data_IF_439288496993
#
_entry.id   IF_439288496993
#
_cell.length_a   1.000
_cell.length_b   1.000
_cell.length_c   1.000
_cell.angle_alpha   90.00
_cell.angle_beta   90.00
_cell.angle_gamma   90.00
#
_symmetry.space_group_name_H-M   'P 1'
#
loop_
_entity.id
_entity.type
_entity.pdbx_description
1 polymer ?
#
# COMPACT_ATOMS: atom_id res chain seq x y z
N UNK A 1 -12.13 -32.25 0.71
CA UNK A 1 -13.32 -31.57 -0.09
C UNK A 1 -13.02 -30.89 -1.33
N UNK A 2 -13.14 -31.37 -2.55
CA UNK A 2 -12.63 -31.21 -3.74
C UNK A 2 -13.69 -30.02 -4.42
N UNK A 3 -13.18 -29.04 -4.24
CA UNK A 3 -13.65 -27.88 -5.08
C UNK A 3 -12.72 -28.46 -6.68
N UNK A 4 -13.83 -28.75 -7.24
CA UNK A 4 -13.88 -28.63 -8.83
C UNK A 4 -13.38 -27.34 -9.22
N UNK A 5 -12.23 -27.11 -9.61
CA UNK A 5 -11.83 -25.83 -9.64
C UNK A 5 -12.49 -26.07 -11.89
N UNK A 6 -13.38 -25.32 -12.54
CA UNK A 6 -13.63 -25.26 -13.70
C UNK A 6 -12.73 -24.84 -14.33
N UNK A 7 -12.36 -25.84 -15.03
CA UNK A 7 -11.48 -25.81 -16.60
C UNK A 7 -11.98 -24.51 -17.70
N UNK A 8 -11.31 -23.26 -17.45
CA UNK A 8 -11.63 -22.35 -18.56
C UNK A 8 -11.32 -21.19 -18.27
N UNK A 9 -11.75 -20.40 -17.20
CA UNK A 9 -11.93 -19.01 -16.79
C UNK A 9 -10.50 -18.47 -16.31
N UNK A 10 -10.44 -17.80 -17.31
CA UNK A 10 -8.42 -17.13 -17.06
C UNK A 10 -8.81 -15.79 -16.04
N UNK A 11 -8.17 -16.01 -14.76
CA UNK A 11 -7.96 -15.36 -13.57
C UNK A 11 -7.63 -13.85 -14.27
N UNK A 12 -8.01 -12.76 -13.74
CA UNK A 12 -7.33 -11.53 -13.91
C UNK A 12 -6.10 -11.60 -13.11
N UNK A 13 -5.07 -11.28 -14.13
CA UNK A 13 -3.82 -10.82 -13.18
C UNK A 13 -3.05 -9.57 -13.11
N UNK A 14 -2.82 -9.08 -12.01
CA UNK A 14 -2.43 -7.53 -11.39
C UNK A 14 -2.82 -7.36 -10.15
N UNK A 15 -3.15 -6.24 -10.05
CA UNK A 15 -3.99 -5.80 -8.83
C UNK A 15 -4.91 -5.00 -9.09
N UNK A 16 -6.11 -5.08 -8.22
CA UNK A 16 -7.10 -3.90 -8.07
C UNK A 16 -7.15 -3.28 -6.70
N UNK A 17 -7.34 -1.69 -6.83
CA UNK A 17 -7.30 -0.91 -6.26
C UNK A 17 -8.37 0.28 -6.43
N UNK A 18 -8.63 0.61 -5.05
CA UNK A 18 -10.24 0.68 -4.63
C UNK A 18 -9.76 2.44 -4.48
N UNK A 19 -9.96 3.55 -5.15
CA UNK A 19 -10.35 5.25 -5.38
C UNK A 19 -11.03 5.61 -5.22
N UNK A 20 -11.44 6.38 -3.96
CA UNK A 20 -12.65 7.70 -3.80
C UNK A 20 -12.76 7.90 -5.77
N UNK A 21 -13.87 7.96 -5.54
CA UNK A 21 -14.34 8.83 -6.70
C UNK A 21 -15.51 10.37 -6.61
N UNK A 22 -15.47 11.15 -7.09
CA UNK A 22 -16.44 12.51 -7.34
C UNK A 22 -16.89 12.75 -8.36
N UNK A 23 -18.51 12.63 -7.84
CA UNK A 23 -18.74 12.54 -9.78
C UNK A 23 -20.02 14.01 -9.53
N UNK A 24 -18.99 15.33 -10.25
CA UNK A 24 -19.58 16.54 -10.31
C UNK A 24 -20.59 16.69 -11.63
N UNK A 25 -21.82 17.58 -11.31
CA UNK A 25 -22.39 18.21 -12.06
C UNK A 25 -22.04 18.88 -13.00
N UNK A 26 -22.16 18.55 -14.25
CA UNK A 26 -21.62 19.77 -15.62
C UNK A 26 -21.71 21.20 -16.10
N UNK A 27 -22.88 21.44 -15.33
CA UNK A 27 -23.65 22.68 -15.33
C UNK A 27 -23.23 23.69 -13.99
N UNK A 28 -23.19 22.72 -12.65
CA UNK A 28 -23.11 23.58 -11.59
C UNK A 28 -21.85 23.42 -10.99
N UNK A 29 -20.93 22.49 -11.50
CA UNK A 29 -19.72 22.05 -10.81
C UNK A 29 -20.12 21.55 -8.75
N UNK A 30 -21.45 21.49 -9.09
CA UNK A 30 -21.78 20.57 -7.29
C UNK A 30 -21.54 18.99 -7.42
N UNK A 31 -20.79 18.48 -6.61
CA UNK A 31 -21.20 16.91 -6.28
C UNK A 31 -22.48 16.31 -6.53
N UNK A 32 -22.70 15.76 -7.39
CA UNK A 32 -23.70 14.96 -7.58
C UNK A 32 -23.84 13.59 -6.60
N UNK A 33 -22.68 12.87 -6.37
CA UNK A 33 -22.46 11.74 -5.27
C UNK A 33 -21.13 11.34 -5.22
N UNK A 34 -20.82 10.63 -4.03
CA UNK A 34 -19.52 10.38 -3.72
C UNK A 34 -19.49 9.11 -3.75
N UNK A 35 -18.81 8.05 -4.73
CA UNK A 35 -18.52 7.06 -5.02
C UNK A 35 -17.12 6.01 -4.77
N UNK A 36 -17.03 4.91 -5.48
CA UNK A 36 -15.40 4.32 -5.40
C UNK A 36 -15.35 4.02 -6.79
N UNK A 37 -14.03 4.10 -7.23
CA UNK A 37 -13.69 3.87 -8.72
C UNK A 37 -12.82 2.23 -8.19
N UNK A 38 -13.31 1.75 -9.24
CA UNK A 38 -12.31 0.30 -9.12
C UNK A 38 -11.52 0.15 -10.21
N UNK A 39 -10.24 0.19 -10.03
CA UNK A 39 -8.73 0.12 -10.99
C UNK A 39 -8.43 -0.50 -10.98
N UNK A 40 -8.70 -1.74 -11.89
CA UNK A 40 -7.68 -3.05 -12.28
C UNK A 40 -6.23 -2.35 -12.81
N UNK A 41 -5.43 -2.68 -12.22
CA UNK A 41 -3.72 -2.49 -12.89
C UNK A 41 -2.83 -3.68 -13.30
N UNK A 42 -2.63 -3.80 -14.69
CA UNK A 42 -2.03 -4.86 -14.65
C UNK A 42 -0.34 -5.01 -15.67
N UNK A 43 0.02 -5.64 -16.55
CA UNK A 43 0.81 -5.03 -17.34
C UNK A 43 0.59 -5.17 -18.67
N UNK A 44 0.44 -4.14 -19.56
CA UNK A 44 0.14 -3.78 -20.59
C UNK A 44 0.71 -4.80 -21.79
N UNK A 45 0.45 -6.24 -21.92
CA UNK A 45 1.07 -7.12 -22.91
C UNK A 45 0.50 -6.77 -24.40
N UNK A 46 -0.28 -6.10 -24.92
CA UNK A 46 -0.50 -5.28 -25.96
C UNK A 46 0.18 -4.79 -26.53
N UNK A 47 0.90 -3.47 -25.28
CA UNK A 47 2.09 -2.72 -25.73
C UNK A 47 3.23 -2.43 -24.63
N UNK A 48 3.95 -3.90 -25.02
CA UNK A 48 5.31 -4.09 -24.20
C UNK A 48 6.59 -3.13 -24.46
N UNK A 49 6.70 -2.88 -22.82
CA UNK A 49 8.09 -1.58 -22.94
C UNK A 49 9.33 -2.31 -22.93
N UNK A 50 10.59 -1.93 -23.73
CA UNK A 50 11.48 -1.87 -23.84
C UNK A 50 12.37 -1.64 -23.09
N UNK A 51 11.82 -0.75 -22.19
CA UNK A 51 12.67 -0.06 -21.06
C UNK A 51 12.55 -1.43 -19.29
N UNK A 52 14.06 -0.99 -18.97
CA UNK A 52 13.90 -2.13 -18.01
C UNK A 52 13.73 -1.31 -17.03
N UNK A 53 13.61 -0.32 -16.94
CA UNK A 53 12.98 0.36 -15.10
C UNK A 53 11.76 0.62 -15.42
N UNK A 54 10.47 0.41 -16.57
CA UNK A 54 9.18 0.95 -16.73
C UNK A 54 8.41 0.03 -17.39
N UNK A 55 7.92 -1.23 -17.01
CA UNK A 55 6.41 -2.15 -17.39
C UNK A 55 5.39 -1.16 -17.58
N UNK A 56 5.18 -1.31 -19.18
CA UNK A 56 4.48 -0.12 -18.92
C UNK A 56 2.77 -1.37 -18.71
N UNK A 57 2.03 -0.38 -18.27
CA UNK A 57 1.18 -0.45 -17.24
C UNK A 57 -0.46 -0.22 -17.94
N UNK A 58 -1.36 -1.34 -18.24
CA UNK A 58 -2.93 -1.29 -18.41
C UNK A 58 -3.84 -1.03 -17.08
N UNK A 59 -4.10 0.34 -17.28
CA UNK A 59 -5.67 0.99 -15.86
C UNK A 59 -6.77 0.89 -16.69
N UNK A 60 -7.42 0.00 -16.43
CA UNK A 60 -8.24 -0.33 -16.67
C UNK A 60 -9.59 -0.07 -15.33
N UNK A 61 -10.32 1.07 -15.38
CA UNK A 61 -11.03 1.19 -14.57
C UNK A 61 -12.96 1.36 -14.28
N UNK A 62 -13.64 1.18 -13.29
CA UNK A 62 -15.05 0.43 -13.69
C UNK A 62 -15.87 1.25 -12.84
N UNK A 63 -16.29 2.17 -12.93
CA UNK A 63 -17.85 2.59 -12.01
C UNK A 63 -19.29 2.32 -13.11
N UNK A 64 -20.16 2.86 -12.01
CA UNK A 64 -21.51 2.67 -12.26
C UNK A 64 -22.19 3.16 -14.27
N UNK A 65 -21.08 4.35 -14.25
CA UNK A 65 -21.03 5.34 -15.46
C UNK A 65 -20.06 4.66 -16.40
N UNK A 66 -19.07 3.48 -16.44
CA UNK A 66 -19.11 2.64 -17.44
C UNK A 66 -17.93 2.45 -17.38
N UNK A 67 -17.11 2.00 -18.06
CA UNK A 67 -15.61 1.38 -18.34
C UNK A 67 -14.57 2.48 -18.92
N UNK A 68 -14.11 2.66 -18.39
CA UNK A 68 -12.45 3.63 -18.63
C UNK A 68 -11.21 3.23 -18.72
N UNK A 69 -10.32 3.68 -19.70
CA UNK A 69 -9.00 2.40 -19.68
C UNK A 69 -8.17 3.67 -20.29
N UNK A 70 -6.67 3.35 -19.86
CA UNK A 70 -5.34 3.90 -20.29
C UNK A 70 -4.43 3.30 -20.19
N UNK A 71 -3.20 3.29 -21.18
CA UNK A 71 -2.10 2.59 -20.95
C UNK A 71 -0.77 3.62 -20.13
N UNK A 72 -0.36 3.22 -18.88
CA UNK A 72 0.66 4.57 -19.02
C UNK A 72 1.71 3.64 -20.03
N UNK A 73 2.42 4.15 -20.53
CA UNK A 73 3.59 4.01 -21.40
C UNK A 73 4.82 4.58 -21.11
N UNK A 74 6.22 4.33 -21.17
CA UNK A 74 7.25 5.01 -21.21
C UNK A 74 7.71 6.70 -21.78
N UNK A 75 6.69 6.29 -22.75
CA UNK A 75 6.29 7.77 -23.46
C UNK A 75 5.64 8.77 -22.91
N UNK A 76 4.24 8.72 -22.20
CA UNK A 76 3.33 8.84 -21.81
C UNK A 76 3.44 9.15 -19.76
N UNK A 77 4.61 8.60 -19.33
CA UNK A 77 4.62 8.28 -18.02
C UNK A 77 4.98 10.05 -17.40
N UNK A 78 6.23 10.32 -18.30
CA UNK A 78 7.05 11.82 -17.58
C UNK A 78 5.76 12.78 -17.50
N UNK A 79 4.56 13.00 -18.58
CA UNK A 79 3.23 13.77 -18.51
C UNK A 79 2.10 13.86 -17.58
N UNK A 80 2.21 12.71 -16.72
CA UNK A 80 1.27 12.10 -15.48
C UNK A 80 1.98 14.02 -15.07
N UNK A 81 2.90 13.77 -14.48
CA UNK A 81 3.10 14.73 -13.27
C UNK A 81 3.33 16.63 -14.11
N UNK A 82 2.88 17.23 -12.78
CA UNK A 82 3.67 18.38 -13.06
C UNK A 82 4.95 18.66 -13.31
N UNK A 83 5.33 19.63 -13.90
CA UNK A 83 7.25 20.56 -14.67
C UNK A 83 7.53 20.40 -12.99
N UNK A 84 6.83 21.06 -12.50
CA UNK A 84 8.11 21.45 -10.64
C UNK A 84 6.86 21.17 -9.68
N UNK A 85 7.06 20.44 -9.16
CA UNK A 85 6.32 19.51 -8.17
C UNK A 85 7.29 20.05 -6.58
N UNK A 86 6.81 20.97 -5.77
CA UNK A 86 7.48 21.10 -4.43
C UNK A 86 7.62 20.09 -3.67
N UNK A 87 8.81 19.96 -3.34
CA UNK A 87 9.69 18.75 -2.21
C UNK A 87 10.03 17.63 -2.76
N UNK A 88 9.70 17.03 -4.11
CA UNK A 88 9.24 15.82 -4.97
C UNK A 88 10.52 15.67 -6.23
N UNK A 89 11.49 15.74 -6.28
CA UNK A 89 12.46 15.02 -7.27
C UNK A 89 12.17 14.11 -8.13
N UNK A 90 11.68 14.17 -9.46
CA UNK A 90 10.58 13.65 -10.09
C UNK A 90 12.19 13.24 -11.46
N UNK A 91 13.19 13.92 -11.24
CA UNK A 91 14.13 13.58 -12.41
C UNK A 91 14.69 12.33 -12.48
N UNK A 92 15.39 12.13 -13.52
CA UNK A 92 16.36 11.04 -13.81
C UNK A 92 15.16 9.41 -13.44
N UNK A 93 14.30 9.60 -14.27
CA UNK A 93 13.63 8.00 -14.60
C UNK A 93 12.90 7.64 -13.03
N UNK A 94 13.53 8.47 -12.11
CA UNK A 94 12.44 8.37 -10.93
C UNK A 94 10.92 8.59 -10.64
N UNK A 95 10.34 9.24 -11.50
CA UNK A 95 8.57 8.72 -11.40
C UNK A 95 7.96 7.38 -12.42
N UNK A 96 9.19 6.78 -12.90
CA UNK A 96 8.92 5.34 -12.90
C UNK A 96 8.89 4.98 -11.58
N UNK A 97 9.27 5.06 -10.44
CA UNK A 97 9.83 4.36 -9.28
C UNK A 97 8.18 5.03 -8.77
N UNK A 98 7.75 5.93 -8.42
CA UNK A 98 6.32 6.52 -8.02
C UNK A 98 5.46 6.11 -8.88
N UNK A 99 5.23 5.76 -10.23
CA UNK A 99 4.08 5.13 -10.65
C UNK A 99 4.14 3.41 -10.13
N UNK A 100 5.42 2.87 -10.17
CA UNK A 100 5.33 1.86 -9.66
C UNK A 100 4.79 1.05 -8.55
N UNK A 101 5.33 1.99 -7.53
CA UNK A 101 4.79 2.22 -6.49
C UNK A 101 3.11 2.50 -6.22
N UNK A 102 2.26 3.44 -7.26
CA UNK A 102 1.44 3.79 -7.02
C UNK A 102 0.00 2.79 -7.71
N UNK A 103 0.69 2.49 -8.90
CA UNK A 103 0.15 1.57 -9.70
C UNK A 103 0.77 -0.04 -9.56
N UNK A 104 1.14 -0.81 -8.41
CA UNK A 104 1.44 -1.95 -8.60
C UNK A 104 1.35 -3.26 -9.29
N UNK A 105 2.13 -3.71 -9.78
CA UNK A 105 1.51 -5.12 -11.03
C UNK A 105 1.11 -6.20 -9.77
N UNK A 106 1.39 -6.18 -8.72
CA UNK A 106 1.62 -7.35 -7.88
C UNK A 106 0.76 -6.85 -6.33
N UNK A 107 0.54 -8.27 -5.55
CA UNK A 107 0.49 -7.97 -4.32
C UNK A 107 1.74 -7.74 -3.53
N UNK A 108 3.08 -8.61 -3.80
CA UNK A 108 4.04 -7.84 -3.23
C UNK A 108 4.16 -6.67 -3.15
N UNK A 109 4.85 -6.28 -4.43
CA UNK A 109 4.76 -4.75 -5.03
C UNK A 109 3.60 -4.04 -4.04
N UNK A 110 2.69 -3.99 -4.41
CA UNK A 110 1.61 -3.47 -3.09
C UNK A 110 1.54 -3.39 -1.82
N UNK A 111 2.33 -4.57 -1.41
CA UNK A 111 2.83 -4.79 0.25
C UNK A 111 4.21 -3.56 0.39
N UNK A 112 5.43 -3.83 -0.53
CA UNK A 112 6.63 -3.12 -0.16
C UNK A 112 5.93 -1.88 -0.48
N UNK A 113 5.04 -0.96 -1.48
CA UNK A 113 4.64 -0.21 -1.75
C UNK A 113 4.35 0.88 -0.53
N UNK A 114 3.43 0.38 0.63
CA UNK A 114 2.50 0.53 1.68
C UNK A 114 3.85 0.01 3.24
N UNK A 115 4.77 -0.26 2.70
CA UNK A 115 5.65 -0.95 4.16
C UNK A 115 7.32 -0.34 4.23
N UNK A 116 7.37 0.12 2.86
CA UNK A 116 8.47 1.05 2.68
C UNK A 116 8.87 2.74 3.44
N UNK A 117 9.53 2.60 4.44
CA UNK A 117 9.72 3.86 5.34
C UNK A 117 11.50 4.00 4.96
N UNK A 118 12.08 2.94 3.76
CA UNK A 118 13.52 3.01 4.11
C UNK A 118 14.24 4.13 3.24
N UNK A 119 13.97 4.94 2.28
CA UNK A 119 14.21 5.73 1.46
C UNK A 119 13.91 7.35 1.50
N UNK A 120 14.97 8.36 1.66
CA UNK A 120 14.22 9.95 2.01
C UNK A 120 13.23 10.24 0.39
N UNK A 121 13.16 10.26 -0.57
CA UNK A 121 12.35 9.87 -1.86
C UNK A 121 10.85 9.23 -1.44
N UNK A 122 10.58 7.79 -0.75
CA UNK A 122 9.95 7.31 -0.65
C UNK A 122 9.02 7.49 0.93
N UNK A 123 9.36 8.28 1.91
CA UNK A 123 8.78 8.93 2.94
C UNK A 123 7.92 9.92 2.61
N UNK A 124 8.30 10.73 1.10
CA UNK A 124 7.45 11.58 0.69
C UNK A 124 6.10 10.69 -0.13
N UNK A 125 5.98 9.53 -0.18
CA UNK A 125 5.42 9.01 -1.32
C UNK A 125 3.95 8.58 0.02
N UNK A 126 4.91 8.10 1.02
CA UNK A 126 3.86 7.69 1.88
C UNK A 126 2.34 8.74 2.56
N UNK A 127 2.53 9.82 2.00
CA UNK A 127 1.85 10.81 1.93
C UNK A 127 1.15 11.16 0.42
N UNK A 128 1.47 10.25 -0.61
CA UNK A 128 0.24 10.27 -1.52
C UNK A 128 -1.07 9.44 -1.76
N UNK A 129 -2.42 10.12 -1.88
CA UNK A 129 -3.46 9.69 -2.41
C UNK A 129 -4.27 9.73 -3.48
N UNK A 130 -4.75 8.53 -3.92
CA UNK A 130 -5.26 8.40 -5.33
C UNK A 130 -6.84 9.12 -5.28
N UNK A 131 -7.02 10.20 -5.81
CA UNK A 131 -8.53 10.25 -6.26
C UNK A 131 -8.95 10.69 -7.88
N UNK A 132 -10.25 10.21 -7.93
CA UNK A 132 -10.86 10.14 -9.07
C UNK A 132 -11.92 11.16 -9.51
N UNK A 133 -12.51 11.77 -10.46
CA UNK A 133 -12.90 12.73 -10.64
C UNK A 133 -13.80 12.59 -12.14
N UNK A 134 -15.24 12.50 -12.38
CA UNK A 134 -15.75 12.51 -13.19
C UNK A 134 -17.24 13.80 -13.36
N UNK A 135 -17.10 13.93 -14.78
CA UNK A 135 -18.11 15.32 -14.86
C UNK A 135 -19.19 14.36 -15.54
N UNK A 136 -20.53 14.64 -15.17
CA UNK A 136 -21.72 13.77 -15.83
C UNK A 136 -22.86 14.67 -15.96
N UNK A 137 -23.35 14.91 -16.32
CA UNK A 137 -25.10 15.69 -16.59
C UNK A 137 -25.98 14.78 -15.23
N UNK A 138 -26.27 15.66 -14.56
CA UNK A 138 -27.14 15.78 -13.11
C UNK A 138 -28.25 15.06 -13.54
N UNK A 139 -29.32 15.29 -14.97
CA UNK A 139 -30.70 14.42 -15.36
C UNK A 139 -29.63 13.22 -15.74
N UNK A 140 -28.66 12.56 -15.45
CA UNK A 140 -28.75 11.10 -15.76
C UNK A 140 -28.44 10.44 -14.46
N UNK A 141 -29.57 10.83 -13.23
CA UNK A 141 -29.26 10.56 -12.22
C UNK A 141 -30.63 10.56 -11.70
N UNK A 142 -31.07 9.61 -10.62
CA UNK A 142 -32.30 9.36 -9.79
C UNK A 142 -32.26 10.41 -9.20
N UNK A 143 -33.52 10.37 -8.07
CA UNK A 143 -34.06 11.26 -7.16
C UNK A 143 -32.61 10.51 -5.79
N UNK A 144 -32.20 9.42 -5.74
CA UNK A 144 -31.30 9.10 -5.09
C UNK A 144 -29.79 9.34 -5.68
N UNK A 145 -29.33 9.72 -6.47
CA UNK A 145 -28.03 10.46 -7.42
C UNK A 145 -27.82 8.50 -7.81
N UNK A 146 -28.15 7.85 -8.04
CA UNK A 146 -27.95 6.73 -8.75
C UNK A 146 -27.85 6.63 -10.46
N UNK A 147 -27.37 6.18 -11.23
CA UNK A 147 -27.10 6.04 -12.57
C UNK A 147 -28.17 5.57 -12.90
N UNK A 148 -28.93 6.29 -13.88
CA UNK A 148 -30.04 5.72 -14.68
C UNK A 148 -29.61 4.68 -15.90
N UNK A 149 -30.76 3.40 -15.69
CA UNK A 149 -29.60 2.58 -16.03
C UNK A 149 -30.30 2.27 -18.01
N UNK A 150 -31.05 3.44 -18.63
CA UNK A 150 -31.82 3.41 -20.18
C UNK A 150 -30.89 4.60 -20.19
N UNK A 151 -29.70 4.88 -19.79
CA UNK A 151 -28.73 6.32 -20.50
C UNK A 151 -27.72 5.91 -21.37
N UNK A 152 -26.92 6.10 -22.01
CA UNK A 152 -25.79 6.09 -22.83
C UNK A 152 -24.55 6.25 -22.08
N UNK A 153 -23.82 5.45 -21.67
CA UNK A 153 -22.49 5.16 -20.60
C UNK A 153 -21.65 7.09 -20.97
N UNK A 154 -21.33 7.20 -19.77
CA UNK A 154 -20.63 8.59 -20.02
C UNK A 154 -19.86 8.49 -20.91
N UNK A 155 -19.70 10.03 -21.57
CA UNK A 155 -18.88 10.28 -22.50
C UNK A 155 -17.08 10.85 -22.02
N UNK A 156 -17.73 11.31 -20.77
CA UNK A 156 -16.13 12.32 -20.01
C UNK A 156 -15.19 11.15 -19.74
N UNK A 157 -13.92 11.46 -19.83
CA UNK A 157 -12.96 10.98 -19.34
C UNK A 157 -12.79 11.31 -17.43
N UNK A 158 -12.65 10.31 -16.75
CA UNK A 158 -11.95 10.21 -15.69
C UNK A 158 -10.51 10.94 -15.46
N UNK A 159 -10.69 11.33 -14.43
CA UNK A 159 -9.49 12.35 -14.01
C UNK A 159 -9.05 11.75 -13.03
N UNK A 160 -8.07 10.65 -12.93
CA UNK A 160 -7.49 10.24 -11.65
C UNK A 160 -6.36 11.46 -11.42
N UNK A 161 -6.50 12.06 -10.35
CA UNK A 161 -5.22 12.89 -9.71
C UNK A 161 -4.46 12.28 -8.74
N UNK A 162 -3.43 12.41 -8.44
CA UNK A 162 -2.05 12.08 -7.35
C UNK A 162 -2.15 13.28 -6.36
N UNK A 163 -2.31 13.26 -5.26
CA UNK A 163 -2.45 14.57 -4.60
C UNK A 163 -1.69 14.13 -3.46
N UNK A 164 -0.91 15.15 -2.82
CA UNK A 164 -0.47 14.70 -1.16
C UNK A 164 -1.65 14.57 -0.17
N UNK A 165 -1.11 13.55 0.80
CA UNK A 165 -1.99 13.67 1.84
C UNK A 165 -2.00 14.65 3.25
N UNK A 166 -1.95 15.80 2.96
CA UNK A 166 -2.07 16.75 3.51
C UNK A 166 -3.50 17.69 3.75
N UNK A 167 -3.39 18.22 5.02
CA UNK A 167 -4.36 18.97 5.09
C UNK A 167 -4.90 20.29 4.03
N UNK A 168 -3.53 20.62 2.83
CA UNK A 168 -3.96 21.12 2.02
C UNK A 168 -3.34 20.10 0.55
N UNK A 169 -4.41 19.24 0.24
CA UNK A 169 -3.50 18.46 -0.43
C UNK A 169 -3.60 19.40 -1.64
N UNK A 170 -2.46 18.76 -2.55
CA UNK A 170 -1.40 19.81 -3.69
C UNK A 170 -1.63 18.53 -4.55
N UNK A 171 -2.15 18.54 -5.91
CA UNK A 171 -2.36 17.89 -7.01
C UNK A 171 -0.90 17.81 -7.10
N UNK A 172 -0.19 16.68 -7.70
CA UNK A 172 1.02 16.50 -8.34
C UNK A 172 1.24 15.88 -9.56
N UNK A 173 -0.10 15.50 -9.73
CA UNK A 173 0.07 14.26 -10.91
C UNK A 173 -1.01 14.27 -11.64
N UNK A 174 -1.49 14.08 -12.70
CA UNK A 174 -2.96 13.62 -13.97
C UNK A 174 -3.07 13.02 -14.52
N UNK A 175 -4.05 11.67 -14.35
CA UNK A 175 -4.12 10.77 -15.17
C UNK A 175 -5.76 10.92 -16.04
N UNK A 176 -6.18 10.95 -17.24
CA UNK A 176 -7.12 11.41 -17.87
C UNK A 176 -7.53 9.52 -18.57
N UNK A 177 -8.36 9.04 -17.92
CA UNK A 177 -8.68 8.08 -18.49
C UNK A 177 -9.98 7.77 -19.44
N UNK A 178 -9.71 7.66 -20.59
CA UNK A 178 -11.18 7.72 -21.34
C UNK A 178 -12.43 6.57 -21.53
N UNK A 179 -13.32 6.98 -21.97
CA UNK A 179 -14.53 6.05 -21.85
C UNK A 179 -13.98 4.93 -22.72
N UNK A 180 -13.98 3.63 -22.81
CA UNK A 180 -13.95 2.55 -23.70
C UNK A 180 -15.09 1.66 -23.51
N UNK A 181 -15.21 1.10 -25.00
CA UNK A 181 -16.55 0.32 -25.10
C UNK A 181 -15.10 -1.33 -25.27
N UNK A 182 -15.75 -1.95 -24.11
CA UNK A 182 -14.80 -3.73 -24.18
C UNK A 182 -14.99 -4.25 -25.05
N UNK A 183 -16.29 -4.20 -26.11
CA UNK A 183 -16.26 -5.01 -27.09
C UNK A 183 -15.64 -4.62 -28.06
N UNK A 184 -15.27 -3.42 -28.48
CA UNK A 184 -14.60 -2.97 -29.39
C UNK A 184 -13.22 -3.02 -28.94
N UNK A 185 -12.35 -3.75 -28.37
CA UNK A 185 -11.15 -3.51 -27.53
C UNK A 185 -10.68 -4.90 -27.51
N UNK A 186 -10.31 -5.75 -27.96
CA UNK A 186 -9.92 -7.17 -27.85
C UNK A 186 -8.95 -7.49 -26.69
N UNK A 187 -8.22 -6.72 -26.06
CA UNK A 187 -6.94 -6.85 -25.34
C UNK A 187 -7.64 -6.56 -24.03
N UNK A 188 -8.91 -5.78 -23.68
CA UNK A 188 -9.93 -5.80 -22.68
C UNK A 188 -10.65 -6.93 -22.36
N UNK A 189 -10.95 -8.03 -23.13
CA UNK A 189 -11.83 -9.09 -23.01
C UNK A 189 -11.89 -9.73 -21.73
N UNK A 190 -11.06 -9.38 -21.08
CA UNK A 190 -11.09 -10.14 -19.79
C UNK A 190 -11.57 -9.25 -18.49
N UNK A 191 -11.30 -8.30 -19.05
CA UNK A 191 -11.79 -6.95 -17.98
C UNK A 191 -13.57 -6.90 -18.06
N UNK A 192 -14.01 -7.68 -18.94
CA UNK A 192 -15.72 -7.24 -18.79
C UNK A 192 -16.36 -7.82 -17.85
N UNK A 193 -15.38 -9.39 -17.51
CA UNK A 193 -16.56 -10.46 -16.70
C UNK A 193 -16.24 -9.62 -15.20
N UNK A 194 -17.04 -9.38 -14.66
CA UNK A 194 -16.93 -8.57 -13.12
C UNK A 194 -16.56 -9.29 -12.23
N UNK A 195 -16.92 -11.08 -12.49
CA UNK A 195 -16.93 -12.15 -11.70
C UNK A 195 -14.69 -12.07 -11.61
N UNK A 196 -14.30 -11.75 -12.30
CA UNK A 196 -12.55 -11.94 -12.50
C UNK A 196 -12.37 -11.09 -11.57
N UNK A 197 -12.86 -10.10 -11.57
CA UNK A 197 -12.51 -9.23 -11.07
C UNK A 197 -12.95 -9.05 -9.19
N UNK A 198 -13.61 -9.70 -9.10
CA UNK A 198 -14.47 -10.19 -7.50
C UNK A 198 -13.02 -11.15 -6.88
N UNK A 199 -13.07 -12.28 -7.61
CA UNK A 199 -12.21 -13.42 -7.65
C UNK A 199 -10.78 -12.72 -7.28
N UNK A 200 -10.35 -11.75 -8.70
CA UNK A 200 -8.93 -11.37 -7.95
C UNK A 200 -8.97 -10.35 -6.88
N UNK A 201 -9.98 -9.41 -6.51
CA UNK A 201 -9.76 -8.70 -5.38
C UNK A 201 -10.13 -9.66 -4.14
N UNK A 202 -10.67 -10.80 -4.41
CA UNK A 202 -11.29 -11.62 -3.04
C UNK A 202 -9.46 -12.44 -2.83
N UNK A 203 -9.03 -12.88 -4.07
CA UNK A 203 -7.70 -13.67 -3.78
C UNK A 203 -6.58 -12.99 -3.18
N UNK A 204 -6.61 -11.29 -3.45
CA UNK A 204 -5.60 -10.57 -2.57
C UNK A 204 -5.97 -10.06 -1.26
N UNK A 205 -7.42 -9.97 -0.95
CA UNK A 205 -7.56 -9.76 0.30
C UNK A 205 -7.23 -11.41 1.23
N UNK A 206 -7.60 -12.39 0.85
CA UNK A 206 -6.93 -13.34 1.67
C UNK A 206 -5.63 -13.90 1.60
N UNK A 207 -4.49 -13.14 0.01
CA UNK A 207 -3.29 -13.31 0.70
C UNK A 207 -2.80 -12.35 2.15
N UNK A 208 -3.49 -11.05 2.13
CA UNK A 208 -3.20 -9.88 2.84
C UNK A 208 -3.55 -10.66 4.27
N UNK A 209 -4.91 -11.60 4.54
CA UNK A 209 -5.38 -11.81 5.36
C UNK A 209 -4.74 -13.19 5.90
N UNK A 210 -3.89 -13.74 4.96
CA UNK A 210 -3.02 -14.61 5.59
C UNK A 210 -1.25 -13.84 6.00
N UNK A 211 -0.82 -13.17 5.47
CA UNK A 211 0.43 -12.13 5.93
C UNK A 211 0.11 -11.77 6.98
N UNK A 212 -1.35 -11.19 7.58
CA UNK A 212 -1.89 -10.53 8.34
C UNK A 212 -1.57 -11.92 9.37
N UNK A 213 -1.83 -12.38 9.67
CA UNK A 213 -2.20 -13.81 10.67
C UNK A 213 -0.91 -14.49 11.02
N UNK A 214 0.12 -14.20 10.09
CA UNK A 214 1.77 -14.81 10.08
C UNK A 214 2.28 -13.70 10.86
N UNK A 215 2.39 -12.37 10.52
CA UNK A 215 2.87 -11.26 11.07
C UNK A 215 2.05 -11.10 12.45
N UNK A 216 0.69 -11.46 12.93
CA UNK A 216 0.63 -11.57 14.19
C UNK A 216 1.15 -12.54 14.73
N UNK A 217 1.36 -14.03 14.34
CA UNK A 217 1.60 -14.96 15.05
C UNK A 217 3.39 -14.86 15.05
N UNK A 218 4.02 -13.93 14.52
CA UNK A 218 6.03 -13.96 14.79
C UNK A 218 5.63 -12.71 15.29
N UNK A 219 4.63 -12.04 15.98
CA UNK A 219 4.70 -10.23 16.82
C UNK A 219 4.48 -11.14 18.08
N UNK A 220 3.74 -12.27 18.61
CA UNK A 220 3.40 -12.76 19.68
C UNK A 220 4.23 -13.74 19.98
N UNK A 221 5.52 -14.61 19.08
CA UNK A 221 6.22 -15.04 19.14
C UNK A 221 7.89 -14.33 19.71
N UNK A 222 7.68 -13.08 19.10
CA UNK A 222 8.50 -11.85 19.47
C UNK A 222 8.29 -11.34 21.30
N UNK A 223 7.08 -11.67 21.18
CA UNK A 223 6.33 -10.73 22.54
C UNK A 223 6.92 -11.48 23.89
N UNK A 224 7.00 -13.49 23.32
CA UNK A 224 6.87 -14.44 24.47
C UNK A 224 8.66 -14.56 24.48
N UNK A 225 9.38 -14.01 23.76
CA UNK A 225 10.72 -14.59 23.67
C UNK A 225 11.33 -12.89 24.11
N UNK A 226 11.28 -11.98 24.21
CA UNK A 226 11.26 -10.83 24.98
C UNK A 226 10.42 -10.63 26.19
N UNK A 227 9.68 -11.36 26.42
CA UNK A 227 9.43 -11.54 27.99
C UNK A 227 9.99 -12.67 28.92
N UNK A 228 10.90 -13.56 28.21
CA UNK A 228 11.73 -14.59 29.19
C UNK A 228 13.09 -13.75 29.20
N UNK A 229 13.63 -13.22 27.79
CA UNK A 229 14.74 -12.33 27.83
C UNK A 229 15.09 -11.47 29.16
N UNK A 230 13.43 -10.33 29.22
CA UNK A 230 13.58 -9.87 30.77
C UNK A 230 13.56 -10.65 32.08
N UNK A 231 12.82 -11.79 31.51
CA UNK A 231 12.91 -12.59 33.23
C UNK A 231 14.49 -12.93 33.47
N UNK A 232 15.02 -13.15 32.56
CA UNK A 232 15.97 -14.09 32.86
C UNK A 232 17.41 -13.01 32.78
N UNK A 233 17.60 -12.06 32.38
CA UNK A 233 17.98 -10.59 32.78
C UNK A 233 17.95 -10.04 34.00
N UNK A 234 16.55 -10.25 34.68
CA UNK A 234 16.35 -9.92 35.91
C UNK A 234 16.98 -10.88 37.03
N UNK A 235 16.57 -12.12 36.27
CA UNK A 235 17.52 -13.32 37.20
C UNK A 235 18.88 -13.07 37.39
N UNK A 236 19.39 -12.40 36.15
CA UNK A 236 20.98 -12.74 36.41
C UNK A 236 21.48 -11.45 36.99
N UNK A 237 20.55 -10.57 37.02
CA UNK A 237 20.65 -9.16 38.19
C UNK A 237 20.68 -9.37 39.32
N UNK A 238 19.63 -10.39 39.93
CA UNK A 238 19.64 -10.77 41.13
C UNK A 238 20.81 -12.01 41.72
N UNK A 239 21.24 -12.32 40.62
CA UNK A 239 22.34 -13.69 40.88
C UNK A 239 23.46 -12.99 41.01
N UNK A 240 24.01 -11.65 40.20
CA UNK A 240 25.14 -10.93 40.62
C UNK A 240 25.35 -10.22 41.89
N UNK A 241 24.01 -9.65 41.98
CA UNK A 241 23.91 -9.17 43.58
C UNK A 241 24.05 -9.79 44.51
N UNK A 242 23.63 -10.88 44.67
CA UNK A 242 24.38 -12.45 45.79
C UNK A 242 25.37 -12.47 45.52
N UNK A 243 25.97 -12.27 44.27
CA UNK A 243 27.25 -12.73 44.31
C UNK A 243 28.23 -11.41 44.72
N UNK A 244 28.09 -10.30 44.89
CA UNK A 244 28.34 -9.13 45.54
C UNK A 244 28.31 -9.23 47.02
N UNK A 245 27.72 -9.39 47.29
CA UNK A 245 27.13 -9.79 48.82
C UNK A 245 27.50 -10.82 49.34
N UNK A 246 27.97 -11.34 48.94
CA UNK A 246 28.95 -12.84 49.38
C UNK A 246 30.24 -12.56 49.39
N UNK A 247 30.72 -11.73 48.03
CA UNK A 247 32.16 -11.28 48.33
C UNK A 247 32.59 -10.50 49.08
N UNK A 248 31.59 -9.52 49.23
CA UNK A 248 31.95 -8.35 50.45
C UNK A 248 31.73 -8.55 51.84
N UNK A 249 31.00 -10.28 52.04
CA UNK A 249 30.81 -10.21 52.89
C UNK A 249 31.92 -11.43 53.90
N UNK A 250 33.00 -11.74 52.61
CA UNK A 250 34.52 -12.74 52.47
C UNK A 250 35.32 -11.66 52.87
N UNK A 251 35.23 -10.51 52.24
CA UNK A 251 35.99 -9.38 52.34
C UNK A 251 36.21 -8.66 53.87
N UNK A 252 34.96 -8.92 54.20
CA UNK A 252 34.98 -7.85 55.55
C UNK A 252 35.38 -9.11 56.92
N UNK A 253 34.83 -10.80 56.74
CA UNK A 253 35.96 -11.79 57.55
C UNK A 253 37.39 -11.51 57.11
N UNK A 254 37.87 -11.78 56.20
CA UNK A 254 39.22 -11.18 55.91
C UNK A 254 40.03 -10.43 56.51
N UNK A 255 39.17 -9.22 56.36
CA UNK A 255 39.63 -7.99 57.36
C UNK A 255 39.60 -7.73 58.56
N UNK A 256 38.79 -8.47 59.65
CA UNK A 256 38.36 -8.40 60.32
C UNK A 256 39.41 -9.56 61.07
N UNK A 257 39.82 -11.18 60.74
CA UNK A 257 40.65 -11.57 61.19
C UNK A 257 42.53 -11.25 60.64
N UNK A 258 42.57 -10.38 59.95
CA UNK A 258 43.48 -9.65 60.00
C UNK A 258 44.08 -8.53 60.78
N UNK A 259 42.35 -8.04 60.97
CA UNK A 259 42.46 -6.67 62.34
C UNK A 259 42.89 -7.39 63.83
N UNK A 260 42.59 -8.59 63.71
CA UNK A 260 42.48 -9.43 65.01
C UNK A 260 44.20 -10.22 65.06
N UNK A 261 44.72 -10.51 63.94
CA UNK A 261 45.76 -10.95 63.92
C UNK A 261 47.07 -9.60 64.22
N UNK A 262 46.62 -8.68 63.47
CA UNK A 262 47.49 -7.17 64.15
C UNK A 262 47.03 -6.98 65.88
N UNK A 263 46.61 -6.82 65.90
CA UNK A 263 45.95 -6.49 67.33
C UNK A 263 46.72 -7.90 68.91
N UNK A 264 46.46 -9.11 68.23
CA UNK A 264 47.26 -10.09 69.30
C UNK A 264 48.98 -9.78 68.74
N UNK A 265 49.36 -9.25 67.84
CA UNK A 265 50.86 -9.37 67.20
C UNK A 265 51.62 -7.84 68.00
N UNK A 266 50.45 -6.56 68.29
CA UNK A 266 50.28 -5.63 68.85
C UNK A 266 50.64 -5.37 70.43
N UNK A 267 50.33 -6.30 71.22
CA UNK A 267 49.73 -6.82 72.54
C UNK A 267 50.26 -7.70 73.30
N UNK A 268 51.27 -8.42 72.40
CA UNK A 268 52.31 -9.24 73.55
C UNK A 268 53.30 -8.81 73.29
#
# INVERSE_FOLDING_TARGET
>A
MNKEIHEGEKILSGTILRVPLIIEDKATSETIKNSSLWLHVSGADYEPSNNPLFINKSLTAICSEGYFHKTLTTDNSNRVFRRYIPNIDLSNDKHFELLNNLFPLDLESLIEAKQTTKAPTQQQQQQLKLMAKLISDKSNYDANNEYLDDIEPNKNNIVLSIKTDAKYAVTIGTIELPPVDIENNPYLNDEENLLNWMELYNSQNESLLELLIESNNNLDRLKSENQKLESNLELTKNDYDKIIEDLESKFYLVLNSKKDKIYELTHK
#
